data_IF_253796360517
#
_entry.id   IF_253796360517
#
_cell.length_a   1.000
_cell.length_b   1.000
_cell.length_c   1.000
_cell.angle_alpha   90.00
_cell.angle_beta   90.00
_cell.angle_gamma   90.00
#
_symmetry.space_group_name_H-M   'P 1'
#
loop_
_entity.id
_entity.type
_entity.pdbx_description
1 polymer ?
#
# COMPACT_ATOMS: atom_id res chain seq x y z
N UNK A 1 40.78 -21.62 19.45
CA UNK A 1 40.22 -20.26 19.78
C UNK A 1 40.47 -19.08 18.78
N UNK A 2 41.33 -19.01 17.92
CA UNK A 2 41.62 -18.44 16.50
C UNK A 2 40.41 -18.76 15.22
N UNK A 3 40.25 -19.85 15.09
CA UNK A 3 39.47 -20.13 13.82
C UNK A 3 38.17 -19.86 13.82
N UNK A 4 37.33 -19.18 15.21
CA UNK A 4 36.28 -18.64 15.28
C UNK A 4 36.02 -17.72 14.88
N UNK A 5 36.49 -16.67 15.57
CA UNK A 5 36.26 -15.32 14.88
C UNK A 5 36.28 -15.11 13.28
N UNK A 6 36.84 -15.88 12.21
CA UNK A 6 37.22 -15.27 11.18
C UNK A 6 35.53 -15.64 10.37
N UNK A 7 35.16 -16.80 11.04
CA UNK A 7 33.73 -16.69 10.20
C UNK A 7 32.94 -15.85 10.42
N UNK A 8 33.05 -14.88 11.86
CA UNK A 8 31.95 -13.91 11.90
C UNK A 8 32.47 -12.53 11.27
N UNK A 9 33.69 -12.38 11.14
CA UNK A 9 34.16 -11.35 9.55
C UNK A 9 33.26 -11.04 8.70
N UNK A 10 33.44 -12.74 8.06
CA UNK A 10 32.93 -12.88 6.58
C UNK A 10 31.22 -12.70 6.67
N UNK A 11 30.41 -12.77 7.44
CA UNK A 11 29.11 -12.21 7.37
C UNK A 11 28.73 -11.22 7.89
N UNK A 12 29.63 -9.96 7.78
CA UNK A 12 29.56 -8.49 8.03
C UNK A 12 29.49 -7.80 6.13
N UNK A 13 30.16 -8.82 5.52
CA UNK A 13 30.53 -7.86 4.13
C UNK A 13 29.74 -7.90 3.00
N UNK A 14 28.26 -8.26 3.40
CA UNK A 14 27.41 -8.32 2.62
C UNK A 14 26.19 -7.44 3.33
N UNK A 15 26.30 -6.87 4.43
CA UNK A 15 25.28 -5.77 4.72
C UNK A 15 25.78 -4.68 4.31
N UNK A 16 24.57 -3.99 3.48
CA UNK A 16 24.74 -2.79 2.15
C UNK A 16 24.64 -1.66 3.26
N UNK A 17 26.01 -0.55 3.68
CA UNK A 17 26.05 0.03 4.55
C UNK A 17 24.82 1.55 4.05
N UNK A 18 23.92 1.06 4.45
CA UNK A 18 22.32 1.82 2.88
C UNK A 18 22.08 3.03 3.93
N UNK A 19 22.65 3.67 4.81
CA UNK A 19 22.33 4.40 5.39
C UNK A 19 23.71 5.83 6.00
N UNK A 20 24.77 5.55 5.70
CA UNK A 20 26.10 5.92 5.78
C UNK A 20 26.18 6.97 4.65
N UNK A 21 25.86 7.74 3.91
CA UNK A 21 26.13 8.57 3.18
C UNK A 21 25.86 10.06 3.15
N UNK A 22 26.23 11.15 3.53
CA UNK A 22 25.71 12.54 3.50
C UNK A 22 25.30 13.39 2.29
N UNK A 23 24.31 13.67 1.68
CA UNK A 23 23.68 14.10 0.16
C UNK A 23 24.12 15.71 0.49
N UNK A 24 25.04 16.31 0.28
CA UNK A 24 25.62 17.36 0.51
C UNK A 24 25.92 17.90 -0.54
N UNK A 25 26.08 17.03 -1.68
CA UNK A 25 26.29 17.13 -3.29
C UNK A 25 25.19 16.52 -4.37
N UNK A 26 24.79 17.02 -5.17
CA UNK A 26 23.81 16.75 -6.07
C UNK A 26 24.96 16.36 -7.25
N UNK A 27 25.96 15.90 -7.40
CA UNK A 27 26.78 15.32 -8.57
C UNK A 27 25.64 14.63 -9.68
N UNK A 28 25.17 14.67 -10.61
CA UNK A 28 25.25 14.94 -12.15
C UNK A 28 24.74 13.57 -12.20
N UNK A 29 23.83 12.92 -13.17
CA UNK A 29 23.76 12.01 -13.65
C UNK A 29 25.04 12.49 -15.23
N UNK A 30 25.90 11.95 -14.76
CA UNK A 30 27.21 11.42 -16.23
C UNK A 30 27.65 9.99 -15.28
N UNK A 31 27.64 8.79 -16.26
CA UNK A 31 27.97 8.44 -17.24
C UNK A 31 27.63 7.00 -17.79
N UNK A 32 27.31 7.60 -18.83
CA UNK A 32 27.40 6.77 -20.17
C UNK A 32 28.47 7.21 -20.81
N UNK A 33 29.48 6.71 -21.39
CA UNK A 33 30.66 6.68 -22.02
C UNK A 33 31.62 7.96 -21.58
N UNK A 34 32.67 7.75 -20.57
CA UNK A 34 33.98 7.96 -20.81
C UNK A 34 34.99 6.52 -19.84
N UNK A 35 35.48 6.09 -20.54
CA UNK A 35 37.15 5.02 -19.89
C UNK A 35 37.94 6.11 -19.72
N UNK A 36 37.91 6.62 -18.29
CA UNK A 36 39.45 6.89 -18.03
C UNK A 36 39.46 6.53 -16.60
N UNK A 37 40.84 5.92 -15.88
CA UNK A 37 41.02 5.62 -15.15
C UNK A 37 41.96 6.59 -13.95
N UNK A 38 40.97 6.69 -12.67
CA UNK A 38 41.68 6.99 -11.38
C UNK A 38 41.34 6.17 -10.31
N UNK A 39 41.97 5.56 -9.79
CA UNK A 39 42.19 5.33 -8.00
C UNK A 39 41.04 5.63 -7.36
N UNK A 40 39.96 4.82 -7.03
CA UNK A 40 39.62 5.16 -5.99
C UNK A 40 38.80 3.56 -6.07
N UNK A 41 39.24 2.61 -4.56
CA UNK A 41 38.78 1.70 -4.69
C UNK A 41 37.12 1.43 -4.90
N UNK A 42 36.34 1.83 -5.65
CA UNK A 42 35.33 2.15 -5.67
C UNK A 42 34.27 0.39 -5.35
N UNK A 43 34.45 -0.12 -4.77
CA UNK A 43 33.60 -1.32 -3.92
C UNK A 43 32.33 -1.43 -4.77
N UNK A 44 31.77 -0.81 -5.72
CA UNK A 44 31.05 -1.18 -6.55
C UNK A 44 30.05 -2.24 -5.86
N UNK A 45 28.72 -2.47 -5.12
CA UNK A 45 28.32 -3.06 -4.70
C UNK A 45 27.24 -3.96 -5.76
N UNK A 46 27.61 -5.29 -5.82
CA UNK A 46 26.92 -6.16 -6.61
C UNK A 46 25.78 -5.83 -7.25
N UNK A 47 25.02 -5.05 -6.25
CA UNK A 47 24.23 -4.98 -6.45
C UNK A 47 23.22 -3.74 -6.91
N UNK A 48 22.33 -3.29 -7.76
CA UNK A 48 21.92 -2.26 -8.56
C UNK A 48 21.31 -1.13 -7.35
N UNK A 49 21.40 0.38 -7.91
CA UNK A 49 21.28 1.25 -7.06
C UNK A 49 19.33 1.33 -7.06
N UNK A 50 18.57 0.80 -7.94
CA UNK A 50 17.02 0.71 -8.25
C UNK A 50 16.22 -0.53 -7.65
N UNK A 51 15.26 0.04 -7.46
CA UNK A 51 14.30 -1.53 -7.36
C UNK A 51 12.94 -1.14 -8.15
N UNK A 52 12.82 -2.20 -8.87
CA UNK A 52 11.53 -2.14 -9.93
C UNK A 52 10.69 -2.71 -9.38
N UNK A 53 9.20 -2.48 -9.11
CA UNK A 53 8.16 -3.04 -9.22
C UNK A 53 6.99 -3.10 -9.90
N UNK A 54 6.48 -4.35 -10.78
CA UNK A 54 6.11 -5.08 -11.87
C UNK A 54 4.63 -5.49 -11.52
N UNK A 55 3.87 -4.71 -12.07
CA UNK A 55 2.50 -5.28 -11.93
C UNK A 55 1.59 -5.17 -13.31
N UNK A 56 0.26 -6.40 -13.49
CA UNK A 56 0.07 -6.75 -15.10
C UNK A 56 -1.40 -5.63 -14.56
N UNK A 57 -1.46 -4.84 -15.82
CA UNK A 57 -2.40 -4.01 -15.78
C UNK A 57 -3.58 -4.71 -17.04
N UNK A 58 -4.90 -5.00 -16.63
CA UNK A 58 -5.88 -5.42 -17.17
C UNK A 58 -6.22 -7.32 -17.07
N UNK A 59 -6.19 -7.83 -17.84
CA UNK A 59 -7.03 -9.27 -17.88
C UNK A 59 -6.23 -10.01 -18.19
N UNK A 60 -5.71 -10.76 -16.97
CA UNK A 60 -4.68 -11.73 -16.28
C UNK A 60 -4.96 -13.08 -17.25
N UNK A 61 -5.99 -13.32 -17.94
CA UNK A 61 -6.11 -14.52 -19.00
C UNK A 61 -5.63 -14.51 -20.01
N UNK A 62 -4.53 -15.17 -20.07
CA UNK A 62 -3.21 -15.29 -21.32
C UNK A 62 -4.60 -16.16 -21.97
N UNK A 63 -5.27 -17.16 -21.29
CA UNK A 63 -5.82 -18.66 -22.18
C UNK A 63 -7.15 -18.13 -23.04
N UNK A 64 -7.54 -16.79 -23.26
CA UNK A 64 -8.76 -16.58 -24.47
C UNK A 64 -8.67 -14.59 -24.52
N UNK A 65 -8.07 -14.49 -25.74
CA UNK A 65 -7.68 -12.79 -26.10
C UNK A 65 -9.05 -12.31 -26.01
N UNK A 66 -9.65 -11.21 -25.24
CA UNK A 66 -10.97 -10.93 -25.23
C UNK A 66 -10.60 -9.92 -26.84
N UNK A 67 -11.79 -10.15 -28.13
CA UNK A 67 -11.33 -9.38 -29.13
C UNK A 67 -11.61 -7.75 -28.63
N UNK A 68 -12.51 -7.36 -27.78
CA UNK A 68 -12.87 -5.98 -27.38
C UNK A 68 -11.99 -5.52 -26.79
N UNK A 69 -10.97 -5.92 -25.96
CA UNK A 69 -9.30 -5.94 -25.21
C UNK A 69 -8.58 -6.30 -25.68
N UNK A 70 -7.79 -6.64 -26.49
CA UNK A 70 -6.61 -7.35 -26.87
C UNK A 70 -5.38 -6.27 -26.48
N UNK A 71 -5.20 -5.86 -25.38
CA UNK A 71 -3.86 -5.57 -24.51
C UNK A 71 -4.01 -5.83 -23.12
N UNK A 72 -2.69 -6.44 -23.41
CA UNK A 72 -1.87 -6.71 -22.18
C UNK A 72 -0.32 -5.80 -21.85
N UNK A 73 -0.76 -4.87 -20.24
CA UNK A 73 -0.23 -3.63 -19.78
C UNK A 73 0.78 -4.20 -18.77
N UNK A 74 2.21 -4.09 -18.81
CA UNK A 74 2.83 -4.60 -17.57
C UNK A 74 3.51 -2.96 -17.94
N UNK A 75 2.41 -2.78 -15.86
CA UNK A 75 3.31 -1.36 -15.40
C UNK A 75 4.33 -1.71 -14.58
N UNK A 76 5.48 -0.56 -14.93
CA UNK A 76 6.79 -0.85 -13.90
C UNK A 76 6.86 0.48 -13.00
N UNK A 77 7.40 0.52 -11.70
CA UNK A 77 7.71 1.25 -10.53
C UNK A 77 8.78 1.39 -10.39
N UNK A 78 9.59 1.94 -10.90
CA UNK A 78 11.44 2.04 -11.01
C UNK A 78 11.86 2.94 -9.41
N UNK A 79 12.02 3.01 -8.47
CA UNK A 79 12.66 3.43 -7.66
C UNK A 79 14.15 3.77 -7.51
N UNK A 80 14.76 4.81 -6.83
CA UNK A 80 16.13 4.80 -6.19
C UNK A 80 16.26 4.19 -4.73
N UNK A 81 16.85 2.98 -4.26
CA UNK A 81 16.78 2.14 -2.96
C UNK A 81 16.78 3.26 -2.04
N UNK A 82 17.53 4.21 -1.80
CA UNK A 82 17.54 5.38 -1.04
C UNK A 82 16.02 6.09 -0.78
N UNK A 83 15.86 6.85 -1.67
CA UNK A 83 14.71 7.71 -1.83
C UNK A 83 13.78 6.85 -1.83
N UNK A 84 13.59 5.35 -1.73
CA UNK A 84 12.38 4.62 -1.37
C UNK A 84 12.58 4.78 0.01
N UNK A 85 13.12 4.27 0.72
CA UNK A 85 13.09 3.73 1.93
C UNK A 85 12.85 5.11 2.76
N UNK A 86 14.30 6.35 2.54
CA UNK A 86 13.69 7.45 3.28
C UNK A 86 12.40 8.35 3.23
N UNK A 87 12.31 8.20 2.06
CA UNK A 87 11.18 9.20 1.79
C UNK A 87 9.62 8.85 1.28
N UNK A 88 9.73 7.47 0.52
CA UNK A 88 8.68 7.20 0.30
C UNK A 88 8.01 6.35 1.33
N UNK A 89 8.85 5.25 1.91
CA UNK A 89 7.98 4.39 2.83
C UNK A 89 7.30 5.13 3.82
N UNK A 90 8.71 6.21 4.09
CA UNK A 90 7.62 7.30 5.94
C UNK A 90 6.61 8.32 5.91
N UNK A 91 6.68 8.42 3.90
CA UNK A 91 5.06 9.13 3.91
C UNK A 91 3.93 8.85 3.84
N UNK A 92 4.14 6.95 3.07
CA UNK A 92 3.32 5.95 3.27
C UNK A 92 2.78 5.59 4.35
N UNK A 93 3.94 5.79 5.49
CA UNK A 93 3.50 5.28 6.57
C UNK A 93 2.84 6.63 7.66
N UNK A 94 3.55 7.66 7.54
CA UNK A 94 3.18 8.37 8.04
C UNK A 94 1.36 8.95 7.61
N UNK A 95 0.99 8.88 6.68
CA UNK A 95 -0.17 8.73 5.73
C UNK A 95 -1.11 7.59 6.00
N UNK A 96 -0.69 6.06 6.33
CA UNK A 96 -1.83 5.18 7.26
C UNK A 96 -1.92 5.77 8.50
N UNK A 97 -0.81 6.05 9.45
CA UNK A 97 -1.10 6.70 10.86
C UNK A 97 -2.11 7.74 11.16
N UNK A 98 -1.99 8.50 9.88
CA UNK A 98 -2.82 9.82 10.18
C UNK A 98 -3.90 9.24 9.83
N UNK A 99 -4.69 8.38 8.80
CA UNK A 99 -5.67 8.18 8.69
C UNK A 99 -6.53 6.98 8.84
N UNK A 100 -5.40 6.11 9.44
CA UNK A 100 -6.08 4.47 10.07
C UNK A 100 -6.09 4.57 11.36
N UNK A 101 -4.68 5.18 11.99
CA UNK A 101 -4.03 5.30 13.39
C UNK A 101 -3.09 3.93 13.69
N UNK A 102 -3.06 3.16 12.41
CA UNK A 102 -1.74 1.88 12.49
C UNK A 102 -1.54 1.75 10.84
N UNK A 103 -0.45 1.14 10.58
CA UNK A 103 0.17 0.86 9.52
C UNK A 103 -0.18 -0.60 9.10
N UNK A 104 -1.04 -1.44 9.64
CA UNK A 104 -1.43 -2.88 9.48
C UNK A 104 -2.76 -2.97 8.07
N UNK A 105 -2.98 -1.27 7.46
CA UNK A 105 -4.04 -1.42 6.19
C UNK A 105 -2.99 -1.59 5.40
N UNK A 106 -3.53 -2.13 4.55
CA UNK A 106 -2.96 -2.60 3.40
C UNK A 106 -3.96 -1.66 1.84
N UNK A 107 -2.76 -0.87 1.48
CA UNK A 107 -4.05 -0.32 0.45
C UNK A 107 -4.38 -1.09 -0.76
N UNK A 108 -5.31 -1.38 -0.74
CA UNK A 108 -5.23 -3.00 -1.79
C UNK A 108 -6.45 -1.70 -3.09
N UNK A 109 -5.82 -2.15 -4.55
CA UNK A 109 -6.82 -0.75 -5.39
C UNK A 109 -8.22 -1.44 -5.19
N UNK A 110 -8.81 -2.43 -5.44
CA UNK A 110 -10.06 -2.69 -4.88
C UNK A 110 -10.88 -2.29 -3.85
N UNK A 111 -10.18 -2.20 -2.79
CA UNK A 111 -10.61 -1.85 -1.76
C UNK A 111 -10.96 -0.46 -1.52
N UNK A 112 -9.76 0.75 -1.86
CA UNK A 112 -9.89 1.65 -2.33
C UNK A 112 -11.30 2.33 -3.08
N UNK A 113 -11.02 1.55 -4.38
CA UNK A 113 -11.94 1.78 -5.38
C UNK A 113 -13.56 1.49 -5.38
N UNK A 114 -13.82 0.75 -4.28
CA UNK A 114 -14.82 0.23 -3.99
C UNK A 114 -15.46 0.80 -2.51
N UNK A 115 -15.18 1.78 -1.88
CA UNK A 115 -14.75 2.20 -0.45
C UNK A 115 -15.25 0.94 0.53
N UNK A 116 -14.53 -0.34 0.24
CA UNK A 116 -14.70 -1.73 1.53
C UNK A 116 -13.81 -1.63 2.83
N UNK A 117 -14.10 -2.73 3.77
CA UNK A 117 -13.73 -2.32 4.85
C UNK A 117 -12.57 -0.95 5.69
N UNK A 118 -11.27 -1.12 5.94
CA UNK A 118 -11.00 0.62 5.96
C UNK A 118 -11.20 1.51 5.48
N UNK A 119 -11.58 1.57 4.14
CA UNK A 119 -12.14 2.47 3.39
C UNK A 119 -13.21 2.97 3.33
N UNK A 120 -14.49 2.35 4.05
CA UNK A 120 -15.25 2.50 4.29
C UNK A 120 -15.94 4.25 5.10
N UNK A 121 -16.60 4.52 4.51
CA UNK A 121 -17.45 6.28 5.42
C UNK A 121 -18.28 5.95 5.48
N UNK A 122 -18.21 5.85 7.05
CA UNK A 122 -19.69 5.58 7.42
C UNK A 122 -20.91 6.78 7.70
N UNK A 123 -20.00 7.79 7.37
CA UNK A 123 -20.29 9.02 7.78
C UNK A 123 -20.86 9.79 6.32
N UNK A 124 -20.81 8.92 5.28
CA UNK A 124 -20.90 9.30 4.05
C UNK A 124 -22.42 9.06 3.79
N UNK A 125 -23.10 10.03 3.20
CA UNK A 125 -24.89 10.32 3.05
C UNK A 125 -24.92 9.38 1.86
N UNK A 126 -25.87 8.55 2.26
CA UNK A 126 -26.55 7.36 1.68
C UNK A 126 -27.70 8.01 0.99
N UNK A 127 -27.99 8.82 -0.05
CA UNK A 127 -28.99 8.65 -1.13
C UNK A 127 -30.05 7.68 -1.09
N UNK A 128 -29.72 6.35 -1.73
CA UNK A 128 -30.83 5.30 -1.61
C UNK A 128 -30.79 5.09 -0.10
N UNK A 129 -30.34 4.81 1.01
CA UNK A 129 -30.44 4.78 2.47
C UNK A 129 -31.90 5.40 2.62
N UNK A 130 -31.77 7.05 2.16
CA UNK A 130 -32.85 8.05 2.84
C UNK A 130 -34.40 7.62 1.68
N UNK A 131 -34.01 7.18 0.42
CA UNK A 131 -35.43 6.79 0.06
C UNK A 131 -35.40 5.24 0.53
N UNK A 132 -35.04 4.58 1.06
CA UNK A 132 -35.36 2.89 1.45
C UNK A 132 -35.60 3.05 3.29
N UNK A 133 -35.42 4.13 3.67
CA UNK A 133 -35.99 4.51 5.17
C UNK A 133 -37.13 4.02 5.34
N UNK A 134 -37.93 4.52 4.43
CA UNK A 134 -39.91 4.54 4.47
C UNK A 134 -40.26 3.05 4.05
N UNK A 135 -39.49 2.16 3.66
CA UNK A 135 -39.37 1.00 2.76
C UNK A 135 -39.23 0.07 4.13
N UNK A 136 -38.26 0.50 5.38
CA UNK A 136 -37.98 -0.69 6.49
C UNK A 136 -38.79 -0.88 7.19
N UNK A 137 -38.58 -1.96 7.38
CA UNK A 137 -39.33 -3.21 8.57
C UNK A 137 -39.32 -1.95 9.82
N UNK A 138 -40.80 -1.88 10.01
CA UNK A 138 -40.12 -0.81 11.60
C UNK A 138 -41.45 -0.90 12.92
N UNK A 139 -41.17 -0.94 14.16
CA UNK A 139 -41.96 -1.48 15.18
C UNK A 139 -43.30 -0.59 15.11
N UNK A 140 -44.24 -1.06 15.20
CA UNK A 140 -45.81 -0.97 14.81
C UNK A 140 -46.26 -0.72 13.18
N UNK A 141 -45.86 -1.33 12.38
CA UNK A 141 -45.99 -1.84 11.09
C UNK A 141 -45.50 -0.22 10.16
N UNK A 142 -46.20 -0.21 8.77
CA UNK A 142 -46.56 0.98 8.20
C UNK A 142 -46.80 2.12 8.44
N UNK A 143 -47.34 2.46 9.57
CA UNK A 143 -47.67 3.73 10.06
C UNK A 143 -46.91 4.23 10.76
N UNK A 144 -45.24 3.37 10.96
CA UNK A 144 -44.45 4.40 11.30
C UNK A 144 -43.17 3.99 10.58
N UNK A 145 -42.79 3.96 9.29
CA UNK A 145 -42.14 3.77 8.81
C UNK A 145 -41.10 4.86 8.97
N UNK A 146 -39.98 4.44 8.53
CA UNK A 146 -39.14 5.34 8.83
C UNK A 146 -38.03 5.66 10.70
N UNK A 147 -39.32 5.23 11.28
CA UNK A 147 -38.69 5.08 12.58
C UNK A 147 -38.22 3.77 13.32
N UNK A 148 -37.63 3.56 14.50
CA UNK A 148 -37.44 2.25 15.41
C UNK A 148 -37.04 1.12 14.12
N UNK A 149 -36.41 1.40 12.91
CA UNK A 149 -35.87 0.59 12.00
C UNK A 149 -34.34 -0.46 12.66
N UNK A 150 -33.94 0.16 13.39
CA UNK A 150 -32.76 -0.35 13.76
C UNK A 150 -32.75 -1.89 14.26
N UNK A 151 -32.48 -2.72 13.82
CA UNK A 151 -32.44 -4.43 14.39
C UNK A 151 -33.55 -4.85 13.58
N UNK A 152 -34.41 -4.22 13.09
CA UNK A 152 -35.33 -5.34 12.63
C UNK A 152 -35.19 -4.95 11.24
N UNK A 153 -35.50 -3.94 10.72
CA UNK A 153 -35.79 -3.60 8.90
C UNK A 153 -34.42 -3.26 8.42
N UNK A 154 -33.25 -3.10 9.52
CA UNK A 154 -32.13 -2.58 9.02
C UNK A 154 -30.99 -3.41 10.37
N UNK A 155 -30.38 -3.94 9.66
CA UNK A 155 -29.36 -4.82 10.03
C UNK A 155 -27.88 -4.80 9.49
N UNK A 156 -26.54 -4.08 10.70
CA UNK A 156 -25.73 -3.46 10.27
C UNK A 156 -25.01 -4.51 10.77
N UNK A 157 -24.05 -5.05 9.38
CA UNK A 157 -23.17 -5.94 9.94
C UNK A 157 -20.80 -5.22 9.69
N UNK A 158 -20.37 -5.92 10.07
CA UNK A 158 -20.32 -6.37 11.60
C UNK A 158 -20.77 -5.81 12.70
N UNK A 159 -21.62 -6.37 13.78
CA UNK A 159 -22.35 -5.87 14.49
C UNK A 159 -21.49 -4.75 15.02
N UNK A 160 -21.81 -3.78 15.49
CA UNK A 160 -21.51 -2.64 16.44
C UNK A 160 -21.10 -3.61 17.75
N UNK A 161 -19.96 -3.50 18.37
CA UNK A 161 -19.96 -4.34 20.04
C UNK A 161 -21.05 -2.99 20.85
N UNK A 162 -21.99 -3.51 20.86
CA UNK A 162 -22.50 -2.62 22.11
C UNK A 162 -22.43 -2.62 23.29
N UNK A 163 -21.82 -0.98 23.91
CA UNK A 163 -21.38 -0.86 25.20
C UNK A 163 -22.31 -1.48 26.21
N UNK A 164 -22.18 -3.08 26.89
CA UNK A 164 -22.52 -3.29 28.10
C UNK A 164 -22.32 -2.19 28.96
N UNK A 165 -23.56 -1.77 29.49
CA UNK A 165 -23.82 -0.68 30.61
C UNK A 165 -23.32 -1.86 31.91
N UNK A 166 -21.99 -0.76 32.58
CA UNK A 166 -21.63 -1.45 33.75
C UNK A 166 -22.72 -1.41 34.66
#
# INVERSE_FOLDING_TARGET
MAEEENRIVESNAFRLPLFELNWKQPDILKDASTNNVTGQNNTESPFSKYIIYVDESGDHSLQSIDEKYPLFVLAFCVFHKRHYSEQIVSALEKFKFNHFGHDQVILHETEIRKEKGAFLKPAQNNRAFEVLKKKFYCDGGRGKAGQSYEGRGLKIYPPVESEKPR
#
